data_IF_145746262795
#
_entry.id   IF_145746262795
#
_cell.length_a   1.000
_cell.length_b   1.000
_cell.length_c   1.000
_cell.angle_alpha   90.00
_cell.angle_beta   90.00
_cell.angle_gamma   90.00
#
_symmetry.space_group_name_H-M   'P 1'
#
loop_
_entity.id
_entity.type
_entity.pdbx_description
1 polymer ?
#
# COMPACT_ATOMS: atom_id res chain seq x y z
N UNK A 1 8.24 3.55 22.72
CA UNK A 1 6.47 3.01 22.71
C UNK A 1 6.79 1.68 23.08
N UNK A 2 7.78 0.65 22.07
CA UNK A 2 7.73 -0.88 22.67
C UNK A 2 8.15 -0.91 24.16
N UNK A 3 9.36 -0.14 25.04
CA UNK A 3 9.64 -0.68 26.14
C UNK A 3 8.37 0.23 27.31
N UNK A 4 7.79 0.78 27.15
CA UNK A 4 6.65 1.02 27.96
C UNK A 4 5.01 -0.41 27.45
N UNK A 5 5.12 -0.55 26.27
CA UNK A 5 3.62 -1.41 25.61
C UNK A 5 4.46 -2.91 26.49
N UNK A 6 5.63 -3.22 27.20
CA UNK A 6 5.88 -4.33 27.81
C UNK A 6 5.41 -3.97 29.64
N UNK A 7 5.42 -3.37 29.94
CA UNK A 7 4.70 -2.56 31.45
C UNK A 7 3.59 -2.51 31.33
N UNK A 8 3.35 -3.77 32.28
CA UNK A 8 1.25 -3.03 32.90
C UNK A 8 1.04 -1.17 32.73
N UNK A 9 -0.18 -1.11 32.91
CA UNK A 9 -0.72 0.35 32.82
C UNK A 9 -0.47 1.14 34.15
N UNK A 10 -0.64 0.63 35.29
CA UNK A 10 -0.34 1.05 36.49
C UNK A 10 1.11 0.77 36.42
N UNK A 11 2.11 0.35 36.31
CA UNK A 11 3.09 0.85 36.06
C UNK A 11 3.95 1.74 35.42
N UNK A 12 3.29 1.84 34.26
CA UNK A 12 3.37 2.89 33.35
C UNK A 12 2.85 4.52 33.80
N UNK A 13 2.07 4.47 34.36
CA UNK A 13 1.47 5.96 34.89
C UNK A 13 2.42 6.23 35.82
N UNK A 14 2.58 5.35 36.80
CA UNK A 14 3.23 5.49 38.38
C UNK A 14 4.80 5.82 38.10
N UNK A 15 5.43 5.11 37.29
CA UNK A 15 6.88 5.02 37.85
C UNK A 15 7.57 5.18 36.05
N UNK A 16 6.91 5.85 35.27
CA UNK A 16 7.55 6.66 34.12
C UNK A 16 8.97 6.41 33.89
N UNK A 17 9.37 7.62 34.27
CA UNK A 17 11.00 7.68 34.64
C UNK A 17 11.72 7.18 35.19
N UNK A 18 11.50 5.82 35.96
CA UNK A 18 11.99 4.67 36.78
C UNK A 18 12.13 3.65 35.56
N UNK A 19 10.92 3.63 34.46
CA UNK A 19 10.81 2.51 33.33
C UNK A 19 11.87 3.11 32.13
N UNK A 20 12.09 4.53 32.23
CA UNK A 20 12.72 5.39 30.98
C UNK A 20 13.94 5.35 31.25
N UNK A 21 14.62 5.07 32.72
CA UNK A 21 15.94 4.67 33.13
C UNK A 21 16.00 3.41 33.08
N UNK A 22 15.58 2.63 33.14
CA UNK A 22 15.77 1.10 33.48
C UNK A 22 16.89 0.36 32.67
N UNK A 23 17.66 -0.06 33.58
CA UNK A 23 18.91 -0.95 33.48
C UNK A 23 19.08 -1.55 31.87
N UNK A 24 17.75 -2.27 31.86
CA UNK A 24 17.60 -2.92 30.65
C UNK A 24 16.63 -2.88 29.65
N UNK A 25 16.48 -1.86 29.69
CA UNK A 25 15.86 -1.39 28.62
C UNK A 25 16.09 -1.22 27.03
N UNK A 26 17.24 -1.64 26.95
CA UNK A 26 18.06 -2.11 25.62
C UNK A 26 17.29 -3.62 25.39
N UNK A 27 17.74 -4.21 26.39
CA UNK A 27 17.15 -5.54 26.33
C UNK A 27 15.63 -6.27 25.99
N UNK A 28 15.22 -5.50 27.28
CA UNK A 28 13.62 -5.39 27.00
C UNK A 28 13.11 -5.20 25.26
N UNK A 29 13.64 -3.80 25.16
CA UNK A 29 12.69 -3.64 24.06
C UNK A 29 13.47 -4.19 22.38
N UNK A 30 14.92 -4.93 22.85
CA UNK A 30 15.28 -5.92 21.60
C UNK A 30 14.21 -7.47 21.77
N UNK A 31 14.28 -7.90 23.25
CA UNK A 31 13.25 -8.62 23.37
C UNK A 31 11.92 -8.99 22.64
N UNK A 32 11.04 -8.07 23.08
CA UNK A 32 9.67 -7.78 22.59
C UNK A 32 9.30 -7.46 21.08
N UNK A 33 11.04 -6.60 20.58
CA UNK A 33 10.57 -6.21 18.79
C UNK A 33 11.49 -7.59 18.15
N UNK A 34 11.96 -8.62 18.65
CA UNK A 34 12.10 -9.67 17.80
C UNK A 34 10.59 -10.58 18.25
N UNK A 35 9.99 -10.79 18.87
CA UNK A 35 8.98 -11.55 19.58
C UNK A 35 8.02 -11.06 18.52
N UNK A 36 7.80 -9.70 18.18
CA UNK A 36 6.85 -8.83 17.48
C UNK A 36 7.08 -9.31 16.29
N UNK A 37 8.44 -9.13 15.67
CA UNK A 37 8.80 -9.28 14.63
C UNK A 37 8.43 -11.35 14.15
N UNK A 38 8.89 -12.01 15.21
CA UNK A 38 8.45 -13.36 14.45
C UNK A 38 6.68 -13.64 14.62
N UNK A 39 6.47 -13.17 16.12
CA UNK A 39 5.02 -13.59 16.17
C UNK A 39 4.26 -13.37 15.03
N UNK A 40 4.45 -12.38 14.45
CA UNK A 40 3.69 -11.90 13.20
C UNK A 40 4.16 -12.23 12.13
N UNK A 41 5.41 -12.00 11.68
CA UNK A 41 5.66 -12.47 10.29
C UNK A 41 5.95 -13.54 10.38
N UNK A 42 5.82 -14.42 10.99
CA UNK A 42 6.56 -15.98 11.14
C UNK A 42 7.81 -16.52 11.50
N UNK A 43 8.22 -17.55 12.03
CA UNK A 43 9.20 -18.85 11.59
C UNK A 43 10.64 -18.25 10.94
N UNK A 44 10.22 -18.43 9.26
CA UNK A 44 11.12 -18.43 8.69
C UNK A 44 11.05 -17.03 7.93
N UNK A 45 10.27 -16.31 8.32
CA UNK A 45 10.38 -14.94 7.62
C UNK A 45 11.17 -14.03 7.54
N UNK A 46 12.42 -13.80 8.62
CA UNK A 46 13.50 -13.18 7.92
C UNK A 46 14.54 -13.83 6.80
N UNK A 47 14.87 -15.25 7.57
CA UNK A 47 15.49 -15.69 6.35
C UNK A 47 15.02 -15.38 4.97
N UNK A 48 13.73 -16.06 4.84
CA UNK A 48 13.00 -15.83 3.26
C UNK A 48 13.19 -14.31 3.18
N UNK A 49 12.63 -13.39 3.47
CA UNK A 49 12.88 -11.62 3.28
C UNK A 49 14.38 -11.37 2.86
N UNK A 50 15.21 -11.58 3.79
CA UNK A 50 17.02 -11.54 3.41
C UNK A 50 17.29 -12.47 2.13
N UNK A 51 16.78 -13.53 1.69
CA UNK A 51 16.93 -14.04 0.72
C UNK A 51 16.48 -13.72 -0.75
N UNK A 52 15.32 -12.96 -0.35
CA UNK A 52 14.64 -12.21 -1.53
C UNK A 52 14.88 -10.80 -1.65
N UNK A 53 15.24 -10.44 -1.28
CA UNK A 53 15.62 -8.85 -0.94
C UNK A 53 17.22 -8.42 -1.36
N UNK A 54 17.86 -9.09 -0.54
CA UNK A 54 19.06 -9.23 -0.07
C UNK A 54 19.43 -8.11 0.95
N UNK A 55 18.48 -7.61 1.64
CA UNK A 55 18.69 -6.88 3.05
C UNK A 55 19.20 -7.60 4.17
N UNK A 56 20.29 -6.73 5.05
CA UNK A 56 19.97 -6.98 6.21
C UNK A 56 18.93 -7.09 6.83
N UNK A 57 19.29 -8.28 7.98
CA UNK A 57 18.15 -8.40 9.37
C UNK A 57 17.44 -7.04 10.19
N UNK A 58 18.49 -5.92 10.24
CA UNK A 58 18.56 -4.71 10.73
C UNK A 58 16.90 -4.28 9.75
N UNK A 59 17.49 -3.58 8.58
CA UNK A 59 16.70 -3.13 7.63
C UNK A 59 15.07 -3.87 7.65
N UNK A 60 15.60 -4.98 7.56
CA UNK A 60 14.17 -6.02 7.42
C UNK A 60 13.17 -5.37 8.65
N UNK A 61 13.78 -5.80 9.43
CA UNK A 61 13.39 -5.57 11.37
C UNK A 61 12.93 -3.96 11.29
N UNK A 62 13.12 -2.86 10.44
CA UNK A 62 12.96 -1.52 10.42
C UNK A 62 11.57 -2.00 9.57
N UNK A 63 12.01 -2.24 8.57
CA UNK A 63 11.08 -1.83 7.21
C UNK A 63 9.83 -2.41 7.64
N UNK A 64 9.42 -3.74 8.45
CA UNK A 64 8.82 -4.58 8.84
C UNK A 64 7.98 -4.02 10.28
N UNK A 65 8.53 -3.12 10.95
CA UNK A 65 8.01 -2.36 12.35
C UNK A 65 7.55 -1.07 11.99
N UNK A 66 8.12 -0.75 10.73
CA UNK A 66 7.47 0.64 9.46
C UNK A 66 6.00 0.35 9.35
N UNK A 67 6.04 -0.96 8.74
CA UNK A 67 5.00 -1.31 7.99
C UNK A 67 3.77 -1.52 8.28
N UNK A 68 3.91 -2.66 10.08
CA UNK A 68 3.16 -2.91 10.69
C UNK A 68 2.52 -1.33 11.12
N UNK A 69 2.94 -0.20 11.49
CA UNK A 69 2.29 1.58 12.29
C UNK A 69 1.92 1.58 11.38
N UNK A 70 2.42 2.08 10.04
CA UNK A 70 1.70 2.35 8.83
C UNK A 70 0.31 1.76 8.61
N UNK A 71 0.32 0.67 8.74
CA UNK A 71 -0.93 0.09 8.24
C UNK A 71 -1.69 -0.69 9.63
N UNK A 72 -1.55 -0.34 10.75
CA UNK A 72 -2.07 -0.17 12.14
C UNK A 72 -2.35 -1.81 12.54
N UNK A 73 -1.28 -2.51 11.61
CA UNK A 73 -1.67 -4.08 11.92
C UNK A 73 -2.05 -4.55 13.59
N UNK A 74 -1.84 -3.39 14.88
CA UNK A 74 -2.48 -4.01 15.91
C UNK A 74 -3.43 -4.07 15.93
N UNK A 75 -4.18 -2.90 15.97
CA UNK A 75 -5.83 -2.83 15.78
C UNK A 75 -6.28 -4.04 14.69
N UNK A 76 -5.70 -4.74 14.04
CA UNK A 76 -6.51 -5.71 13.51
C UNK A 76 -6.02 -7.14 14.67
N UNK A 77 -4.73 -7.21 14.85
CA UNK A 77 -4.82 -7.96 15.95
C UNK A 77 -5.52 -7.85 16.97
N UNK A 78 -5.82 -6.82 17.98
CA UNK A 78 -6.16 -6.84 19.19
C UNK A 78 -7.73 -7.50 18.34
N UNK A 79 -8.13 -6.68 17.54
CA UNK A 79 -9.36 -7.35 17.43
C UNK A 79 -9.69 -8.58 16.98
N UNK A 80 -8.64 -9.10 16.43
CA UNK A 80 -9.11 -10.72 16.12
C UNK A 80 -9.02 -11.52 17.31
N UNK A 81 -7.93 -10.87 18.85
CA UNK A 81 -8.16 -12.25 20.33
C UNK A 81 -9.42 -11.83 20.28
N UNK A 82 -9.95 -10.23 20.09
CA UNK A 82 -11.57 -9.90 21.05
C UNK A 82 -12.23 -11.34 19.95
N UNK A 83 -12.20 -11.89 19.21
CA UNK A 83 -12.72 -12.59 18.55
C UNK A 83 -13.04 -14.35 19.41
N UNK A 84 -12.08 -14.31 20.43
CA UNK A 84 -11.57 -15.98 21.00
C UNK A 84 -13.07 -16.44 21.50
N UNK A 85 -13.27 -17.76 20.90
CA UNK A 85 -14.37 -18.41 21.44
C UNK A 85 -15.76 -18.03 20.90
N UNK A 86 -15.77 -16.78 19.70
CA UNK A 86 -16.80 -15.88 19.32
C UNK A 86 -16.71 -16.53 18.08
N UNK A 87 -15.75 -16.93 17.29
CA UNK A 87 -15.92 -16.95 15.85
C UNK A 87 -14.84 -18.30 15.44
N UNK A 88 -15.05 -19.18 14.48
CA UNK A 88 -14.09 -20.32 14.20
C UNK A 88 -12.92 -19.52 14.26
N UNK A 89 -11.73 -20.51 14.90
CA UNK A 89 -10.50 -20.83 15.23
C UNK A 89 -9.98 -20.56 13.51
N UNK A 90 -10.51 -20.81 12.50
CA UNK A 90 -9.92 -21.08 10.91
C UNK A 90 -10.03 -19.69 10.22
N UNK A 91 -11.34 -19.05 10.89
CA UNK A 91 -11.72 -17.71 10.64
C UNK A 91 -10.97 -16.91 10.73
N UNK A 92 -10.23 -16.94 12.12
CA UNK A 92 -9.15 -16.27 12.86
C UNK A 92 -7.82 -16.06 12.49
N UNK A 93 -7.55 -17.72 11.78
CA UNK A 93 -6.17 -17.50 11.55
C UNK A 93 -6.16 -17.19 10.01
N UNK A 94 -7.13 -16.91 9.03
CA UNK A 94 -6.95 -16.27 7.76
C UNK A 94 -6.79 -15.14 8.14
N UNK A 95 -7.41 -14.45 8.63
CA UNK A 95 -7.26 -13.16 9.22
C UNK A 95 -6.19 -12.56 9.44
N UNK A 96 -5.64 -13.29 10.47
CA UNK A 96 -3.90 -13.10 11.05
C UNK A 96 -3.14 -13.43 9.84
N UNK A 97 -3.47 -14.30 8.83
CA UNK A 97 -2.54 -14.48 7.73
C UNK A 97 -2.75 -13.60 6.47
N UNK A 98 -4.08 -12.92 6.43
CA UNK A 98 -4.44 -11.81 5.49
C UNK A 98 -3.71 -10.12 5.93
N UNK A 99 -3.41 -10.39 7.21
CA UNK A 99 -2.74 -9.16 7.83
C UNK A 99 -1.58 -9.25 7.53
N UNK A 100 -0.86 -10.69 8.14
CA UNK A 100 0.80 -10.82 7.68
C UNK A 100 1.00 -10.79 6.24
N UNK A 101 0.49 -10.99 5.68
CA UNK A 101 0.61 -10.64 3.83
C UNK A 101 0.36 -9.07 3.38
N UNK A 102 -0.15 -8.25 3.93
CA UNK A 102 -0.38 -6.80 3.86
C UNK A 102 1.00 -6.62 4.32
N UNK A 103 1.34 -6.41 5.31
CA UNK A 103 2.52 -6.01 6.21
C UNK A 103 4.25 -6.51 5.47
N UNK A 104 3.79 -8.01 4.93
CA UNK A 104 5.21 -8.56 4.65
C UNK A 104 5.30 -7.95 3.03
N UNK A 105 4.04 -7.47 2.39
CA UNK A 105 4.23 -6.46 1.05
C UNK A 105 4.87 -5.25 1.52
N UNK A 106 4.15 -4.40 2.20
CA UNK A 106 4.52 -3.65 2.97
C UNK A 106 6.06 -3.58 3.13
N UNK A 107 6.57 -4.24 3.72
CA UNK A 107 7.90 -4.46 4.09
C UNK A 107 8.86 -4.48 2.87
N UNK A 108 8.70 -5.01 1.71
CA UNK A 108 9.08 -5.27 0.76
C UNK A 108 9.26 -4.32 0.19
N UNK A 109 8.12 -3.49 -0.13
CA UNK A 109 8.08 -2.02 -0.86
C UNK A 109 8.60 -1.07 -0.29
N UNK A 110 8.93 -1.02 1.36
CA UNK A 110 9.62 -0.07 1.88
C UNK A 110 10.99 -0.58 2.02
N UNK A 111 11.54 -1.66 1.42
CA UNK A 111 13.14 -1.66 1.44
C UNK A 111 13.35 -1.39 -0.12
N UNK A 112 12.27 -1.91 -0.95
CA UNK A 112 12.74 -1.40 -2.08
C UNK A 112 12.79 -0.05 -2.66
N UNK A 113 12.07 0.91 -2.03
CA UNK A 113 11.60 2.33 -2.15
C UNK A 113 11.85 3.30 -1.83
N UNK A 114 13.07 3.34 -0.53
CA UNK A 114 13.22 4.06 0.24
C UNK A 114 14.75 3.96 0.99
N UNK A 115 15.36 4.82 1.09
CA UNK A 115 16.75 4.52 1.17
C UNK A 115 16.61 4.38 2.42
N UNK A 116 18.00 3.04 2.63
CA UNK A 116 18.38 2.52 4.22
C UNK A 116 19.56 2.90 4.73
N UNK A 117 19.62 3.11 5.74
CA UNK A 117 18.75 2.52 7.14
C UNK A 117 17.51 3.42 7.16
N UNK A 118 16.51 2.97 7.01
CA UNK A 118 14.77 3.57 7.02
C UNK A 118 14.90 4.33 8.52
N UNK A 119 14.98 5.99 8.57
CA UNK A 119 14.20 6.15 9.76
C UNK A 119 13.00 5.87 10.14
N UNK A 120 12.68 5.25 11.15
CA UNK A 120 11.46 4.60 11.23
C UNK A 120 10.14 5.91 11.77
N UNK A 121 10.40 6.63 12.67
CA UNK A 121 9.52 7.45 13.00
C UNK A 121 8.98 9.13 12.09
N UNK A 122 9.81 9.22 10.92
CA UNK A 122 10.05 10.25 9.46
C UNK A 122 9.11 9.15 9.01
N UNK A 123 9.47 7.89 8.78
CA UNK A 123 8.46 6.99 7.40
C UNK A 123 7.46 6.93 8.41
N UNK A 124 7.04 6.34 9.64
CA UNK A 124 5.30 6.32 9.72
C UNK A 124 4.73 7.62 9.80
N UNK A 125 5.36 8.55 10.37
CA UNK A 125 4.63 9.93 9.90
C UNK A 125 4.33 10.56 8.60
N UNK A 126 5.57 9.76 8.06
CA UNK A 126 4.98 10.34 6.38
C UNK A 126 3.79 9.35 6.29
N UNK A 127 3.82 8.34 6.07
CA UNK A 127 3.14 7.27 5.41
C UNK A 127 1.31 6.92 6.57
N UNK A 128 1.29 6.92 7.43
CA UNK A 128 0.41 6.55 8.38
C UNK A 128 -0.90 7.43 7.81
N UNK A 129 -1.00 8.62 8.19
CA UNK A 129 -2.48 9.49 8.54
C UNK A 129 -2.44 9.20 6.99
N UNK A 130 -1.61 9.49 5.80
CA UNK A 130 -1.73 9.40 4.65
C UNK A 130 -2.75 8.20 3.95
N UNK A 131 -2.01 6.98 4.10
CA UNK A 131 -2.39 5.55 4.01
C UNK A 131 -4.06 5.38 4.16
N UNK A 132 -4.15 6.00 5.98
CA UNK A 132 -5.52 6.19 6.58
C UNK A 132 -6.40 6.50 5.62
N UNK A 133 -5.81 7.91 5.33
CA UNK A 133 -7.16 8.79 5.01
C UNK A 133 -7.57 7.92 3.36
N UNK A 134 -6.65 7.36 2.48
CA UNK A 134 -7.06 7.01 1.95
C UNK A 134 -7.89 5.41 1.82
N UNK A 135 -7.15 4.58 2.60
CA UNK A 135 -7.92 3.73 3.43
C UNK A 135 -9.51 3.38 3.79
N UNK A 136 -9.54 4.49 4.31
CA UNK A 136 -11.59 5.05 5.28
C UNK A 136 -12.09 5.27 4.05
N UNK A 137 -11.94 5.66 2.68
CA UNK A 137 -12.62 6.03 1.85
C UNK A 137 -12.18 4.87 0.08
N UNK A 138 -11.90 3.75 0.75
CA UNK A 138 -11.67 2.57 -0.25
C UNK A 138 -13.25 2.16 -0.94
N UNK A 139 -13.94 1.85 -0.04
CA UNK A 139 -14.94 1.59 -0.58
C UNK A 139 -16.27 2.31 -1.64
N UNK A 140 -15.86 3.65 -1.25
CA UNK A 140 -16.28 4.61 -2.55
C UNK A 140 -15.24 4.45 -3.81
N UNK A 141 -14.05 4.00 -3.83
CA UNK A 141 -12.72 4.59 -4.35
C UNK A 141 -12.68 2.87 -5.67
N UNK A 142 -13.25 1.96 -5.01
CA UNK A 142 -13.09 0.58 -5.35
C UNK A 142 -14.16 0.46 -6.86
N UNK A 143 -13.89 -0.22 -7.64
CA UNK A 143 -14.75 -0.38 -8.77
C UNK A 143 -14.40 -2.08 -9.50
N UNK A 144 -15.95 -2.50 -10.23
CA UNK A 144 -15.52 -3.69 -10.74
C UNK A 144 -14.94 -4.82 -9.96
N UNK A 145 -13.78 -5.52 -9.93
CA UNK A 145 -13.23 -6.70 -9.83
C UNK A 145 -13.30 -6.65 -8.54
N UNK A 146 -12.30 -5.33 -7.54
CA UNK A 146 -12.03 -4.95 -6.81
C UNK A 146 -12.98 -4.77 -5.74
N UNK A 147 -13.89 -4.27 -6.09
CA UNK A 147 -15.46 -3.97 -5.41
C UNK A 147 -16.00 -5.21 -5.06
N UNK A 148 -16.27 -5.73 -6.14
CA UNK A 148 -16.57 -7.16 -6.05
C UNK A 148 -15.93 -8.13 -4.89
N UNK A 149 -14.76 -8.52 -5.18
CA UNK A 149 -13.61 -8.57 -4.02
C UNK A 149 -13.96 -8.96 -2.61
N UNK A 150 -14.23 -7.02 -2.59
CA UNK A 150 -14.09 -6.45 -1.26
C UNK A 150 -15.36 -6.71 -0.68
N UNK A 151 -16.58 -6.84 -1.36
CA UNK A 151 -17.61 -6.96 -0.69
C UNK A 151 -17.73 -8.38 -0.59
N UNK A 152 -17.27 -9.49 -1.45
CA UNK A 152 -17.43 -11.09 -1.11
C UNK A 152 -16.88 -11.60 0.39
N UNK A 153 -15.69 -10.32 0.70
CA UNK A 153 -14.97 -10.49 2.25
C UNK A 153 -15.48 -10.16 3.26
N UNK A 154 -16.00 -8.82 2.92
CA UNK A 154 -16.74 -8.17 4.21
C UNK A 154 -17.83 -8.85 4.03
N UNK A 155 -18.84 -9.64 3.32
CA UNK A 155 -20.31 -10.57 3.36
C UNK A 155 -19.86 -11.68 4.05
N UNK A 156 -18.66 -11.98 3.85
CA UNK A 156 -18.50 -13.63 4.70
C UNK A 156 -18.04 -13.16 5.90
N UNK A 157 -16.92 -12.30 6.03
CA UNK A 157 -16.61 -12.10 7.57
C UNK A 157 -17.91 -11.17 8.24
N UNK A 158 -18.78 -10.52 8.04
CA UNK A 158 -19.67 -10.15 8.79
C UNK A 158 -20.84 -10.97 8.74
N UNK A 159 -21.08 -12.32 7.80
CA UNK A 159 -21.98 -13.54 8.16
C UNK A 159 -21.35 -14.29 9.20
N UNK A 160 -19.96 -14.22 9.39
CA UNK A 160 -19.18 -15.05 10.41
C UNK A 160 -19.23 -14.30 11.82
N UNK A 161 -20.33 -13.52 11.72
CA UNK A 161 -19.92 -12.64 13.14
C UNK A 161 -18.75 -11.84 13.51
N UNK A 162 -18.05 -11.55 12.91
CA UNK A 162 -17.05 -10.30 12.80
C UNK A 162 -17.65 -8.92 13.09
N UNK A 163 -17.28 -8.16 13.94
CA UNK A 163 -17.66 -6.89 13.82
C UNK A 163 -17.21 -6.04 12.52
N UNK A 164 -18.13 -5.10 12.77
CA UNK A 164 -18.06 -4.29 10.82
C UNK A 164 -17.11 -3.18 10.71
N UNK A 165 -16.06 -2.76 11.96
CA UNK A 165 -15.03 -2.34 11.70
C UNK A 165 -13.83 -3.10 11.55
N UNK A 166 -13.57 -4.44 11.59
CA UNK A 166 -12.81 -5.31 11.54
C UNK A 166 -13.02 -5.72 10.40
N UNK A 167 -14.16 -6.19 9.71
CA UNK A 167 -14.54 -6.88 8.79
C UNK A 167 -14.17 -5.90 7.30
N UNK A 168 -14.67 -4.56 7.34
CA UNK A 168 -14.51 -3.27 6.61
C UNK A 168 -12.70 -3.37 6.48
N UNK A 169 -12.17 -3.60 7.07
CA UNK A 169 -10.86 -3.39 7.51
C UNK A 169 -9.82 -4.37 6.98
N UNK A 170 -10.66 -5.73 6.85
CA UNK A 170 -9.82 -6.91 6.20
C UNK A 170 -10.16 -7.02 4.79
N UNK A 171 -11.55 -6.63 4.85
CA UNK A 171 -11.49 -7.25 3.34
C UNK A 171 -10.81 -6.09 2.30
N UNK A 172 -10.54 -4.70 2.90
CA UNK A 172 -9.55 -3.53 2.28
C UNK A 172 -8.36 -3.70 2.16
N UNK A 173 -7.55 -5.02 2.64
CA UNK A 173 -6.29 -5.11 2.73
C UNK A 173 -5.34 -5.65 1.23
N UNK A 174 -6.29 -6.51 0.51
CA UNK A 174 -5.87 -6.24 -0.97
C UNK A 174 -5.38 -5.21 -1.76
N UNK A 175 -6.36 -4.01 -1.24
CA UNK A 175 -6.40 -2.79 -2.03
C UNK A 175 -6.14 -1.58 -1.33
N UNK A 176 -5.78 -1.87 -0.02
CA UNK A 176 -4.98 -0.74 0.72
C UNK A 176 -2.98 -1.00 0.83
N UNK A 177 -2.75 -1.95 0.26
CA UNK A 177 -1.48 -1.82 0.00
C UNK A 177 -0.69 -1.16 -1.23
N UNK A 178 -1.41 -0.83 -2.38
CA UNK A 178 -1.14 0.07 -3.22
C UNK A 178 -0.93 1.62 -2.34
N UNK A 179 -1.83 1.39 -1.73
CA UNK A 179 -1.82 3.00 -1.00
C UNK A 179 -0.19 3.63 -0.83
N UNK A 180 0.75 3.45 -0.12
CA UNK A 180 2.11 3.29 -0.12
C UNK A 180 2.42 4.08 -1.45
N UNK A 181 2.25 3.35 -2.66
CA UNK A 181 2.35 4.12 -4.26
C UNK A 181 1.70 5.13 -4.44
N UNK A 182 0.47 5.26 -3.95
CA UNK A 182 -0.16 6.43 -4.21
C UNK A 182 0.23 7.49 -3.41
N UNK A 183 0.63 7.50 -2.18
CA UNK A 183 1.18 8.59 -1.13
C UNK A 183 2.55 8.51 -1.61
N UNK A 184 3.55 8.18 -2.29
CA UNK A 184 4.76 7.93 -3.27
C UNK A 184 4.39 8.82 -3.73
N UNK A 185 3.57 9.12 -4.97
CA UNK A 185 3.28 9.27 -6.34
C UNK A 185 2.37 11.03 -5.81
N UNK A 186 2.00 11.11 -5.03
CA UNK A 186 0.81 12.53 -4.68
C UNK A 186 2.09 12.95 -3.93
N UNK A 187 3.66 12.58 -3.41
CA UNK A 187 4.33 13.34 -3.22
C UNK A 187 4.98 14.30 -3.96
N UNK A 188 5.25 13.19 -4.80
CA UNK A 188 6.36 13.27 -5.82
C UNK A 188 5.81 14.42 -6.37
N UNK A 189 4.48 14.40 -7.06
CA UNK A 189 3.70 15.19 -7.89
C UNK A 189 3.37 16.43 -7.08
N UNK A 190 3.22 16.64 -5.75
CA UNK A 190 2.80 17.65 -5.08
C UNK A 190 1.00 17.80 -5.03
N UNK A 191 0.81 16.45 -5.38
CA UNK A 191 -0.80 16.15 -5.05
C UNK A 191 -1.03 15.56 -3.94
N UNK A 192 -2.73 15.43 -3.93
CA UNK A 192 -3.27 15.24 -2.48
C UNK A 192 -3.47 13.67 -2.75
N UNK A 193 -3.26 12.46 -1.79
CA UNK A 193 -3.10 11.30 -2.14
C UNK A 193 -4.94 10.88 -2.46
N UNK A 194 -5.80 11.61 -2.04
CA UNK A 194 -7.46 11.34 -2.42
C UNK A 194 -7.47 11.29 -3.91
N UNK A 195 -6.58 12.46 -4.44
CA UNK A 195 -6.70 12.89 -6.27
C UNK A 195 -5.94 11.66 -6.59
N UNK A 196 -5.13 10.92 -6.35
CA UNK A 196 -3.86 10.23 -6.74
C UNK A 196 -4.97 8.55 -6.87
N UNK A 197 -5.69 8.43 -5.65
CA UNK A 197 -6.28 7.16 -5.44
C UNK A 197 -7.44 7.00 -6.60
N UNK A 198 -8.29 8.09 -7.01
CA UNK A 198 -9.44 8.08 -7.59
C UNK A 198 -9.38 7.32 -9.00
N UNK A 199 -7.76 8.62 -9.51
CA UNK A 199 -7.07 7.90 -10.99
C UNK A 199 -6.65 6.21 -10.93
N UNK A 200 -6.16 5.99 -9.78
CA UNK A 200 -5.54 4.66 -9.38
C UNK A 200 -6.56 3.48 -9.32
N UNK A 201 -7.14 3.87 -8.89
CA UNK A 201 -8.28 3.05 -8.88
C UNK A 201 -9.32 2.67 -10.24
N UNK A 202 -9.66 3.77 -10.28
CA UNK A 202 -10.35 4.46 -12.05
C UNK A 202 -9.38 3.50 -12.87
N UNK A 203 -8.08 3.80 -12.87
CA UNK A 203 -7.43 3.01 -14.12
C UNK A 203 -7.13 1.70 -13.88
N UNK A 204 -6.86 1.22 -12.83
CA UNK A 204 -7.23 0.22 -12.60
C UNK A 204 -7.96 -1.18 -13.24
N UNK A 205 -9.24 -0.36 -12.37
CA UNK A 205 -10.70 -1.22 -13.29
C UNK A 205 -10.56 -1.00 -15.02
N UNK A 206 -10.30 -0.21 -15.89
CA UNK A 206 -10.01 0.45 -17.25
C UNK A 206 -9.12 -1.05 -17.96
N UNK A 207 -8.38 -0.97 -17.06
CA UNK A 207 -6.70 -1.81 -17.73
C UNK A 207 -7.03 -2.94 -17.18
N UNK A 208 -8.36 -3.78 -16.17
CA UNK A 208 -7.95 -4.51 -16.06
C UNK A 208 -7.23 -5.30 -15.31
N UNK A 209 -6.36 -4.48 -14.25
CA UNK A 209 -4.90 -4.47 -13.45
C UNK A 209 -5.35 -5.87 -12.89
N UNK A 210 -6.05 -5.80 -11.63
CA UNK A 210 -6.94 -7.36 -10.95
C UNK A 210 -6.81 -8.44 -11.65
N UNK A 211 -7.20 -9.04 -13.39
CA UNK A 211 -7.16 -9.93 -13.90
C UNK A 211 -5.67 -10.41 -14.41
N UNK A 212 -4.90 -9.18 -14.50
CA UNK A 212 -3.04 -9.80 -14.61
C UNK A 212 -2.67 -9.80 -13.32
N UNK A 213 -3.55 -9.52 -12.23
CA UNK A 213 -2.72 -10.15 -11.11
C UNK A 213 -3.30 -11.41 -10.65
N UNK A 214 -4.27 -11.68 -10.90
CA UNK A 214 -4.77 -13.03 -11.22
C UNK A 214 -4.38 -14.17 -12.02
N UNK A 215 -3.76 -13.64 -13.15
CA UNK A 215 -3.24 -14.88 -13.70
C UNK A 215 -1.44 -14.52 -13.24
N UNK A 216 -0.35 -13.60 -12.78
CA UNK A 216 0.43 -13.49 -11.84
C UNK A 216 -0.39 -14.72 -10.58
N UNK A 217 -0.65 -14.37 -9.93
CA UNK A 217 -1.48 -15.54 -8.72
C UNK A 217 -1.71 -17.39 -9.50
N UNK A 218 -1.70 -17.52 -10.81
CA UNK A 218 -1.69 -18.74 -11.35
C UNK A 218 -0.37 -19.35 -11.40
N UNK A 219 0.63 -18.51 -11.78
CA UNK A 219 1.95 -19.13 -12.44
C UNK A 219 2.23 -19.98 -11.51
N UNK A 220 3.20 -21.11 -12.03
CA UNK A 220 4.22 -22.11 -11.40
C UNK A 220 4.92 -21.71 -9.88
N UNK A 221 4.78 -22.05 -9.03
CA UNK A 221 5.61 -22.37 -8.04
C UNK A 221 6.66 -23.32 -7.20
N UNK A 222 6.77 -24.19 -8.36
CA UNK A 222 7.61 -25.49 -8.05
C UNK A 222 8.92 -25.39 -7.03
N UNK A 223 9.20 -24.26 -7.31
CA UNK A 223 11.15 -23.67 -6.79
C UNK A 223 10.95 -22.33 -6.62
N UNK A 224 12.31 -22.11 -6.01
CA UNK A 224 12.59 -20.82 -5.27
C UNK A 224 12.53 -19.61 -6.55
N UNK A 225 13.12 -20.15 -7.57
CA UNK A 225 13.25 -18.96 -8.45
C UNK A 225 12.04 -18.23 -9.28
N UNK A 226 10.90 -19.80 -9.18
CA UNK A 226 9.67 -19.26 -9.76
C UNK A 226 8.72 -18.00 -8.81
N UNK A 227 8.90 -18.38 -7.35
CA UNK A 227 8.46 -17.66 -6.67
C UNK A 227 9.02 -16.09 -6.73
N UNK A 228 10.28 -16.19 -6.91
CA UNK A 228 10.68 -14.83 -6.97
C UNK A 228 10.43 -13.97 -8.03
N UNK A 229 10.75 -14.71 -9.51
CA UNK A 229 9.68 -14.54 -10.36
C UNK A 229 8.75 -13.80 -10.48
N UNK A 230 7.58 -14.43 -9.78
CA UNK A 230 6.27 -14.23 -9.70
C UNK A 230 6.08 -13.13 -8.74
N UNK A 231 7.07 -12.95 -7.69
CA UNK A 231 7.05 -11.43 -6.76
C UNK A 231 7.52 -10.24 -7.62
N UNK A 232 8.46 -10.50 -8.30
CA UNK A 232 8.98 -9.65 -9.13
C UNK A 232 7.91 -9.11 -10.45
N UNK A 233 7.24 -9.70 -10.69
CA UNK A 233 6.22 -9.24 -12.28
C UNK A 233 4.97 -8.89 -11.63
N UNK A 234 4.73 -9.34 -10.33
CA UNK A 234 3.68 -8.57 -9.76
C UNK A 234 4.52 -6.94 -9.24
N UNK A 235 5.48 -6.83 -8.74
CA UNK A 235 6.09 -5.50 -8.12
C UNK A 235 6.57 -4.92 -9.63
N UNK A 236 6.59 -5.18 -10.60
CA UNK A 236 7.01 -4.74 -12.01
C UNK A 236 5.07 -4.03 -12.42
N UNK A 237 4.12 -4.62 -12.18
CA UNK A 237 2.67 -4.14 -12.62
C UNK A 237 2.17 -3.47 -11.39
N UNK A 238 2.80 -3.41 -10.43
CA UNK A 238 2.39 -2.43 -9.62
C UNK A 238 3.17 -1.06 -9.65
N UNK A 239 4.31 -0.86 -10.04
CA UNK A 239 4.94 -0.28 -10.85
C UNK A 239 4.54 0.35 -11.86
N UNK A 240 4.18 -0.69 -12.99
CA UNK A 240 3.90 0.18 -14.00
C UNK A 240 2.68 0.90 -13.89
N UNK A 241 1.51 0.56 -12.95
CA UNK A 241 0.36 1.13 -12.61
C UNK A 241 0.62 2.29 -12.17
N UNK A 242 1.30 2.52 -10.76
CA UNK A 242 1.48 3.78 -10.51
C UNK A 242 2.39 4.99 -11.54
N UNK A 243 3.17 4.17 -12.16
CA UNK A 243 3.88 5.62 -13.42
C UNK A 243 2.40 5.78 -14.50
N UNK A 244 1.98 4.92 -15.00
CA UNK A 244 1.33 4.92 -15.47
C UNK A 244 -0.24 6.26 -15.00
N UNK A 245 -0.46 5.98 -13.36
CA UNK A 245 -1.65 6.84 -13.31
C UNK A 245 -0.95 8.39 -12.61
N UNK A 246 0.28 8.22 -12.61
CA UNK A 246 0.84 9.62 -12.49
C UNK A 246 1.07 10.07 -13.66
N UNK A 247 1.31 9.88 -14.84
CA UNK A 247 1.12 10.36 -16.69
C UNK A 247 0.02 10.83 -16.66
N UNK A 248 -0.72 9.88 -16.29
CA UNK A 248 -2.53 10.69 -16.43
C UNK A 248 -2.40 11.90 -15.70
N UNK A 249 -1.93 11.56 -14.47
CA UNK A 249 -2.59 12.97 -13.61
C UNK A 249 -1.64 14.49 -14.02
N UNK A 250 -0.52 14.03 -14.67
CA UNK A 250 0.20 15.24 -15.39
C UNK A 250 -0.10 16.05 -16.81
N UNK A 251 -0.81 14.84 -17.80
CA UNK A 251 -1.20 15.36 -18.52
C UNK A 251 -2.44 15.94 -18.68
N UNK A 252 -3.68 16.11 -17.60
CA UNK A 252 -4.63 16.47 -16.37
C UNK A 252 -4.38 17.75 -16.47
N UNK A 253 -3.06 18.35 -16.02
CA UNK A 253 -2.64 19.53 -15.51
C UNK A 253 -2.51 20.77 -16.21
N UNK A 254 -2.09 20.49 -17.73
CA UNK A 254 -1.94 21.05 -18.78
C UNK A 254 -2.93 21.32 -19.55
N UNK A 255 -3.53 22.40 -19.60
CA UNK A 255 -4.05 23.19 -20.83
C UNK A 255 -4.87 24.84 -20.13
N UNK A 256 -4.12 25.70 -20.15
CA UNK A 256 -4.85 27.41 -20.09
C UNK A 256 -6.51 26.83 -20.61
N UNK A 257 -7.49 27.81 -20.68
CA UNK A 257 -8.49 28.05 -21.16
C UNK A 257 -7.96 28.56 -22.55
N UNK A 258 -8.10 27.94 -23.35
CA UNK A 258 -8.11 29.03 -25.19
C UNK A 258 -9.28 29.66 -25.04
N UNK A 259 -8.80 31.30 -24.93
CA UNK A 259 -9.81 32.04 -25.12
C UNK A 259 -10.20 32.21 -26.57
N UNK A 260 -11.66 31.67 -26.72
CA UNK A 260 -12.69 32.02 -27.82
C UNK A 260 -13.93 31.99 -27.64
N UNK A 261 -15.03 33.24 -27.48
CA UNK A 261 -16.20 32.70 -27.61
C UNK A 261 -17.18 32.81 -26.52
N UNK A 262 -17.29 33.90 -25.93
CA UNK A 262 -18.61 34.69 -25.48
C UNK A 262 -20.11 33.99 -25.13
N UNK A 263 -20.15 34.16 -23.54
CA UNK A 263 -21.59 34.37 -23.40
C UNK A 263 -21.58 34.49 -21.44
N UNK A 264 -22.25 35.40 -21.04
CA UNK A 264 -22.32 35.28 -19.73
C UNK A 264 -23.88 35.06 -19.53
N UNK A 265 -24.72 34.74 -18.43
CA UNK A 265 -25.97 34.49 -17.79
C UNK A 265 -25.75 33.42 -16.75
N UNK A 266 -26.39 34.59 -15.69
CA UNK A 266 -26.79 34.15 -14.36
C UNK A 266 -26.72 32.52 -13.73
N UNK A 267 -26.42 32.87 -12.30
CA UNK A 267 -27.30 31.98 -11.71
C UNK A 267 -27.24 30.80 -11.03
N UNK A 268 -26.32 30.64 -9.92
CA UNK A 268 -26.24 30.04 -8.47
C UNK A 268 -26.24 28.68 -8.34
N UNK A 269 -25.81 27.84 -7.05
CA UNK A 269 -25.11 26.70 -6.83
C UNK A 269 -24.20 26.14 -6.87
N UNK A 270 -22.85 25.79 -6.09
CA UNK A 270 -21.69 25.50 -6.48
C UNK A 270 -21.98 23.57 -6.22
N UNK A 271 -22.15 23.10 -7.77
CA UNK A 271 -21.89 21.73 -7.82
C UNK A 271 -20.19 21.23 -7.93
N UNK A 272 -19.16 21.40 -6.97
CA UNK A 272 -18.05 20.62 -7.43
C UNK A 272 -17.64 19.84 -7.23
N UNK A 273 -17.85 18.99 -7.50
CA UNK A 273 -17.46 17.14 -7.28
C UNK A 273 -17.35 15.94 -8.40
N UNK A 274 -17.70 17.26 -9.72
CA UNK A 274 -17.34 15.88 -10.82
C UNK A 274 -16.35 16.76 -11.85
N UNK A 275 -16.13 17.46 -12.04
CA UNK A 275 -15.65 18.12 -13.13
C UNK A 275 -13.92 17.44 -13.78
N UNK A 276 -12.82 16.74 -12.86
CA UNK A 276 -11.57 16.49 -12.91
C UNK A 276 -11.72 15.17 -13.46
N UNK A 277 -12.82 13.77 -13.03
CA UNK A 277 -12.74 12.72 -14.00
C UNK A 277 -13.58 12.43 -15.31
N UNK A 278 -14.74 13.67 -15.02
CA UNK A 278 -15.52 14.08 -16.15
C UNK A 278 -15.05 14.17 -17.70
N UNK A 279 -13.95 14.91 -17.37
CA UNK A 279 -13.01 15.70 -18.50
C UNK A 279 -11.73 14.80 -19.06
N UNK A 280 -11.58 13.20 -18.00
CA UNK A 280 -11.12 12.37 -18.79
C UNK A 280 -11.61 11.25 -19.56
N UNK A 281 -12.82 11.19 -18.78
CA UNK A 281 -13.83 10.06 -20.02
C UNK A 281 -14.34 11.09 -21.20
N UNK A 282 -14.04 11.79 -21.17
CA UNK A 282 -14.02 12.78 -22.77
C UNK A 282 -13.05 12.06 -23.61
N UNK A 283 -11.58 12.12 -22.83
CA UNK A 283 -10.60 11.72 -23.42
C UNK A 283 -10.34 10.53 -24.24
N UNK A 284 -10.82 9.23 -23.33
CA UNK A 284 -10.75 7.86 -23.83
C UNK A 284 -11.83 7.75 -24.92
N UNK A 285 -12.73 8.63 -25.66
CA UNK A 285 -13.54 8.75 -26.72
C UNK A 285 -12.85 8.96 -28.08
N UNK A 286 -11.78 9.24 -27.94
CA UNK A 286 -10.99 9.50 -29.40
C UNK A 286 -9.43 8.41 -29.20
N UNK A 287 -9.73 7.68 -30.49
CA UNK A 287 -9.04 6.51 -30.73
C UNK A 287 -7.70 7.01 -31.07
N UNK A 288 -6.83 7.95 -30.66
CA UNK A 288 -5.26 7.89 -31.48
C UNK A 288 -4.38 8.74 -29.95
N UNK A 289 -3.59 7.56 -29.62
CA UNK A 289 -1.74 7.99 -29.37
C UNK A 289 -1.45 7.02 -28.45
N UNK A 290 -1.76 5.81 -28.31
CA UNK A 290 -1.26 5.16 -27.78
C UNK A 290 0.30 4.46 -28.00
N UNK A 291 0.74 4.51 -29.23
CA UNK A 291 1.69 4.10 -30.32
C UNK A 291 3.26 5.08 -29.74
N UNK A 292 3.08 5.77 -28.70
CA UNK A 292 4.35 6.47 -28.62
C UNK A 292 4.70 6.04 -27.08
N UNK A 293 4.37 5.51 -25.97
CA UNK A 293 4.73 4.88 -25.00
C UNK A 293 5.91 3.75 -25.18
N UNK A 294 6.85 3.25 -26.03
CA UNK A 294 7.95 2.64 -26.04
C UNK A 294 9.50 3.03 -27.07
N UNK A 295 9.59 3.78 -25.89
CA UNK A 295 11.33 3.94 -25.77
C UNK A 295 11.85 4.45 -24.11
N UNK A 296 12.10 2.79 -23.84
CA UNK A 296 13.14 2.82 -22.41
C UNK A 296 14.24 3.33 -22.30
N UNK A 297 14.62 4.22 -21.77
CA UNK A 297 15.84 4.54 -21.73
C UNK A 297 16.60 4.37 -20.53
N UNK A 298 17.28 3.26 -20.60
CA UNK A 298 17.96 2.33 -19.49
C UNK A 298 19.13 3.66 -18.63
N UNK A 299 18.91 3.84 -17.61
CA UNK A 299 19.63 4.71 -16.89
C UNK A 299 21.43 4.22 -16.51
N UNK A 300 21.86 3.72 -17.08
CA UNK A 300 22.98 2.73 -16.22
C UNK A 300 23.89 2.32 -17.83
N UNK A 301 24.65 3.57 -17.87
CA UNK A 301 25.93 3.46 -18.58
C UNK A 301 26.10 4.63 -19.19
N UNK A 302 27.11 5.29 -18.85
CA UNK A 302 27.77 6.41 -19.53
C UNK A 302 29.07 6.20 -20.59
N UNK A 303 28.93 5.44 -21.76
CA UNK A 303 29.92 5.99 -22.98
C UNK A 303 29.18 5.75 -24.16
N UNK A 304 29.58 7.25 -24.89
CA UNK A 304 29.12 7.33 -26.32
C UNK A 304 29.22 5.79 -27.19
N UNK A 305 28.01 6.44 -28.33
CA UNK A 305 28.57 5.40 -29.32
C UNK A 305 27.54 5.85 -30.51
N UNK A 306 28.74 6.33 -31.61
CA UNK A 306 29.02 5.72 -32.74
C UNK A 306 27.58 6.29 -33.50
N UNK A 307 27.85 7.25 -34.45
CA UNK A 307 27.14 7.77 -35.50
C UNK A 307 27.30 6.75 -37.12
N UNK A 308 26.23 5.85 -37.72
CA UNK A 308 26.54 5.52 -38.69
C UNK A 308 24.53 6.26 -39.40
N UNK A 309 24.92 6.58 -40.65
CA UNK A 309 24.55 7.06 -41.73
C UNK A 309 23.66 5.53 -42.31
N UNK A 310 22.71 5.80 -43.49
CA UNK A 310 21.93 4.75 -44.10
C UNK A 310 21.07 3.71 -43.35
#
# INVERSE_FOLDING_TARGET
MLLHAYFPTELREQFLDRIDSHPLRREITTTVLVNDTVNTGGTTYLHRLREETGASLEEIVRAQTAARAIFRSSVVWDGVEALDNTVDAELQTRIRLHSRRLVERGTRWLLNNRPQPLELEETVTFFGERVEQVWSQLPKLLRGADLEWYQRIYDELSGAGVPDELATRVAGFSSAFPTLDIVSVADRMGKEPMEVAEVYYDLGNRLRITQLMDRIIELPRADRWQSMARAAIREDLYAAHSAVAAEVLAEGTVLPPRSSGSICGSGRIPRCWGGRVARWRRFTGLRRSISRICLWRCGRCGRCCGRIRR
#
